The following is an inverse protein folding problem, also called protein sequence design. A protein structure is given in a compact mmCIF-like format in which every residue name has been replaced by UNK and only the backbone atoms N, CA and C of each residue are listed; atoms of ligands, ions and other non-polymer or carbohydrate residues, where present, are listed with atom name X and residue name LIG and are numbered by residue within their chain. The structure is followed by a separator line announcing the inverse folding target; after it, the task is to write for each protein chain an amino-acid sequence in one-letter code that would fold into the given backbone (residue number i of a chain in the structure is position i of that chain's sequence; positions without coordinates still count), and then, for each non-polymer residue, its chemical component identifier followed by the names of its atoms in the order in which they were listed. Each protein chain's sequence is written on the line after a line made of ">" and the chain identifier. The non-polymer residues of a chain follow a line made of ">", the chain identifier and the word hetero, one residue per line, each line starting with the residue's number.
data_IF_679152782716
#
_entry.id   IF_679152782716
#
_cell.length_a   1.000
_cell.length_b   1.000
_cell.length_c   1.000
_cell.angle_alpha   90.00
_cell.angle_beta   90.00
_cell.angle_gamma   90.00
#
_symmetry.space_group_name_H-M   'P 1'
#
loop_
_entity.id
_entity.type
_entity.pdbx_description
1 polymer ?
#
# COMPACT_ATOMS: atom_id res chain seq x y z
N UNK A 1 29.47 -0.49 -28.48
CA UNK A 1 30.91 -0.09 -27.64
C UNK A 1 30.73 1.41 -27.07
N UNK A 2 30.74 1.29 -25.58
CA UNK A 2 31.43 0.94 -24.42
C UNK A 2 30.60 0.60 -23.53
N UNK A 3 31.07 -0.44 -22.84
CA UNK A 3 30.32 -0.36 -21.67
C UNK A 3 30.17 0.62 -20.42
N UNK A 4 29.25 1.51 -19.56
CA UNK A 4 29.35 1.40 -18.22
C UNK A 4 28.09 1.06 -18.21
N UNK A 5 28.13 -0.12 -17.13
CA UNK A 5 27.82 -0.91 -16.54
C UNK A 5 28.42 -0.86 -15.23
N UNK A 6 27.76 -0.88 -14.04
CA UNK A 6 28.58 0.00 -12.64
C UNK A 6 28.58 0.93 -12.42
N UNK A 7 27.93 1.29 -11.84
CA UNK A 7 27.86 2.46 -10.41
C UNK A 7 26.01 2.72 -9.98
N UNK A 8 25.34 1.86 -9.96
CA UNK A 8 23.89 1.23 -9.98
C UNK A 8 24.16 0.65 -8.20
N UNK A 9 24.98 2.21 -7.48
CA UNK A 9 24.11 2.10 -5.51
C UNK A 9 24.89 0.64 -5.74
N UNK A 10 26.04 0.02 -5.04
CA UNK A 10 27.11 -0.48 -4.17
C UNK A 10 27.62 0.38 -3.31
N UNK A 11 26.45 1.16 -2.34
CA UNK A 11 26.50 1.46 -1.05
C UNK A 11 26.27 0.15 -0.30
N UNK A 12 27.62 -0.26 0.52
CA UNK A 12 27.53 -1.16 1.79
C UNK A 12 26.49 -1.09 2.50
N UNK A 13 25.02 -0.42 2.45
CA UNK A 13 24.22 -0.92 3.30
C UNK A 13 23.94 -1.57 4.20
N UNK A 14 25.12 -1.91 4.71
CA UNK A 14 25.69 -3.41 5.27
C UNK A 14 25.12 -3.31 7.30
N UNK A 15 23.72 -3.21 7.08
CA UNK A 15 23.77 -4.02 8.44
C UNK A 15 24.42 -2.81 9.62
N UNK A 16 23.97 -1.90 10.07
CA UNK A 16 24.81 -0.95 10.81
C UNK A 16 24.58 -1.57 12.46
N UNK A 17 23.57 -2.16 12.40
CA UNK A 17 23.51 -3.24 13.90
C UNK A 17 23.52 -4.98 14.34
N UNK A 18 23.51 -5.16 13.03
CA UNK A 18 24.12 -6.60 13.39
C UNK A 18 25.28 -7.23 13.29
N UNK A 19 26.69 -6.71 12.37
CA UNK A 19 27.93 -6.82 12.24
C UNK A 19 28.78 -6.76 13.86
N UNK A 20 27.96 -5.38 14.45
CA UNK A 20 28.35 -5.41 15.70
C UNK A 20 28.06 -6.55 16.77
N UNK A 21 27.08 -7.05 16.59
CA UNK A 21 26.15 -8.09 16.94
C UNK A 21 27.27 -9.60 16.90
N UNK A 22 27.64 -10.12 16.41
CA UNK A 22 28.13 -11.46 16.43
C UNK A 22 30.10 -11.21 16.92
N UNK A 23 30.89 -10.37 16.74
CA UNK A 23 32.04 -9.95 17.41
C UNK A 23 31.98 -9.53 19.23
N UNK A 24 30.81 -9.22 19.80
CA UNK A 24 30.76 -9.41 20.87
C UNK A 24 29.88 -10.41 21.88
N UNK A 25 29.44 -11.31 21.11
CA UNK A 25 28.61 -12.20 21.51
C UNK A 25 29.44 -13.56 22.12
N UNK A 26 30.91 -13.65 21.08
CA UNK A 26 31.81 -14.96 20.75
C UNK A 26 32.62 -14.92 22.30
N UNK A 27 32.63 -13.35 22.19
CA UNK A 27 33.74 -13.61 23.70
C UNK A 27 33.33 -13.49 24.88
N UNK A 28 31.71 -13.23 25.44
CA UNK A 28 31.15 -13.15 26.57
C UNK A 28 29.62 -14.04 26.82
N UNK A 29 29.53 -14.88 27.20
CA UNK A 29 28.11 -15.49 27.29
C UNK A 29 27.17 -15.05 28.46
N UNK A 30 27.04 -13.78 28.59
CA UNK A 30 26.43 -12.62 29.13
C UNK A 30 25.69 -11.77 28.13
N UNK A 31 24.36 -12.10 27.91
CA UNK A 31 23.79 -11.24 27.56
C UNK A 31 22.85 -10.19 28.41
N UNK A 32 22.92 -8.86 27.56
CA UNK A 32 22.97 -7.54 28.70
C UNK A 32 21.63 -6.98 27.86
N UNK A 33 20.69 -7.66 28.31
CA UNK A 33 18.90 -6.89 28.05
C UNK A 33 18.97 -5.65 27.74
N UNK A 34 19.46 -4.93 28.74
CA UNK A 34 19.57 -3.45 28.75
C UNK A 34 19.54 -2.68 27.43
N UNK A 35 20.81 -2.82 27.07
CA UNK A 35 22.00 -2.96 25.58
C UNK A 35 20.90 -3.07 24.61
N UNK A 36 20.36 -4.69 24.31
CA UNK A 36 19.46 -4.84 23.43
C UNK A 36 18.27 -4.40 22.97
N UNK A 37 17.76 -3.48 24.30
CA UNK A 37 16.36 -2.84 24.32
C UNK A 37 17.22 -1.39 23.83
N UNK A 38 17.91 -1.06 24.46
CA UNK A 38 18.60 0.38 23.66
C UNK A 38 18.89 0.38 21.97
N UNK A 39 19.38 -0.86 21.76
CA UNK A 39 19.65 -0.66 20.03
C UNK A 39 19.00 -1.50 19.61
N UNK A 40 17.68 -1.78 19.87
CA UNK A 40 16.41 -2.09 19.50
C UNK A 40 15.52 -0.70 18.92
N UNK A 41 15.60 -0.01 20.45
CA UNK A 41 14.83 1.43 20.14
C UNK A 41 15.76 2.51 19.05
N UNK A 42 16.77 2.32 18.69
CA UNK A 42 17.40 3.16 18.07
C UNK A 42 17.11 3.21 16.94
N UNK A 43 16.55 3.91 15.65
CA UNK A 43 16.55 4.09 14.76
C UNK A 43 17.37 5.14 13.91
N UNK A 44 18.31 4.75 12.84
CA UNK A 44 19.37 5.24 12.44
C UNK A 44 18.54 6.69 11.70
N UNK A 45 19.70 7.86 11.94
CA UNK A 45 19.69 9.20 11.57
C UNK A 45 19.02 9.50 10.43
N UNK A 46 19.27 8.30 9.53
CA UNK A 46 18.33 9.02 8.16
C UNK A 46 17.02 8.41 8.14
N UNK A 47 16.35 7.54 9.16
CA UNK A 47 14.96 7.08 9.06
C UNK A 47 14.52 8.20 10.16
N UNK A 48 15.13 9.14 10.91
CA UNK A 48 14.92 9.63 11.89
C UNK A 48 14.77 10.83 10.91
N UNK A 49 15.44 11.40 10.26
CA UNK A 49 15.05 12.44 9.66
C UNK A 49 13.65 12.42 8.56
N UNK A 50 13.26 11.14 7.86
CA UNK A 50 12.60 10.62 6.98
C UNK A 50 10.83 10.98 7.78
N UNK A 51 11.21 10.76 9.35
CA UNK A 51 9.88 10.64 10.20
C UNK A 51 9.97 12.35 10.48
N UNK A 52 10.65 12.98 10.73
CA UNK A 52 10.81 14.45 10.93
C UNK A 52 10.40 15.15 9.68
N UNK A 53 10.82 14.42 8.58
CA UNK A 53 10.60 15.50 7.36
C UNK A 53 9.36 14.99 6.36
N UNK A 54 8.66 14.28 6.77
CA UNK A 54 7.32 14.01 6.15
C UNK A 54 7.59 13.58 4.93
N UNK A 55 8.79 13.20 4.10
CA UNK A 55 8.63 12.79 2.52
C UNK A 55 7.75 11.69 2.28
N UNK A 56 7.31 11.95 1.08
CA UNK A 56 6.60 10.92 0.54
C UNK A 56 7.51 9.49 0.26
N UNK A 57 7.96 8.73 1.00
CA UNK A 57 8.67 7.46 0.55
C UNK A 57 8.06 6.79 -0.36
N UNK A 58 6.59 6.43 -0.07
CA UNK A 58 6.35 5.07 -0.48
C UNK A 58 5.48 5.47 -1.79
N UNK A 59 6.07 5.80 -2.85
CA UNK A 59 5.16 5.84 -3.92
C UNK A 59 5.38 3.93 -4.81
N UNK A 60 4.55 3.25 -3.76
CA UNK A 60 4.47 1.18 -4.20
C UNK A 60 4.76 1.22 -6.29
N UNK A 61 5.33 1.02 -6.89
CA UNK A 61 5.07 0.51 -7.93
C UNK A 61 5.58 -0.66 -8.10
N UNK A 62 3.96 -1.47 -8.27
CA UNK A 62 2.57 -0.57 -8.82
C UNK A 62 2.01 -0.45 -7.81
N UNK A 63 1.07 0.69 -7.48
CA UNK A 63 0.21 1.10 -6.76
C UNK A 63 -0.61 0.06 -5.95
N UNK A 64 -0.65 -0.05 -4.82
CA UNK A 64 -1.24 -1.21 -3.69
C UNK A 64 -2.61 -0.18 -3.42
N UNK A 65 -3.13 -1.34 -3.56
CA UNK A 65 -4.46 -0.84 -2.81
C UNK A 65 -4.97 -1.75 -2.06
N UNK A 66 -5.96 -1.31 -0.90
CA UNK A 66 -6.09 -2.71 0.24
C UNK A 66 -7.22 -2.49 -0.23
N UNK A 67 -7.79 -3.92 -0.23
CA UNK A 67 -9.54 -4.09 -0.28
C UNK A 67 -9.49 -4.80 1.04
N UNK A 68 -10.70 -4.34 1.13
CA UNK A 68 -11.41 -4.05 2.79
C UNK A 68 -12.32 -5.77 2.41
N UNK A 69 -11.94 -6.63 3.41
CA UNK A 69 -12.89 -8.05 4.32
C UNK A 69 -13.61 -7.73 5.25
N UNK A 70 -15.25 -7.63 5.32
CA UNK A 70 -15.52 -7.64 6.63
C UNK A 70 -16.30 -9.02 6.34
N UNK A 71 -17.16 -9.23 7.86
CA UNK A 71 -18.24 -9.88 8.34
C UNK A 71 -19.36 -9.37 7.46
N UNK A 72 -20.65 -10.45 7.62
CA UNK A 72 -22.22 -9.58 7.52
C UNK A 72 -22.52 -8.74 8.36
N UNK A 73 -23.06 -7.28 8.04
CA UNK A 73 -23.14 -6.69 9.05
C UNK A 73 -21.92 -5.65 9.65
N UNK A 74 -20.84 -6.10 9.73
CA UNK A 74 -19.80 -5.74 10.47
C UNK A 74 -18.71 -4.90 9.74
N UNK A 75 -19.21 -4.02 8.45
CA UNK A 75 -18.28 -2.97 7.78
C UNK A 75 -18.32 -1.93 8.18
N UNK A 76 -17.23 -1.33 8.64
CA UNK A 76 -16.72 0.08 8.87
C UNK A 76 -17.42 1.40 7.91
N UNK A 77 -18.35 2.46 8.56
CA UNK A 77 -19.04 3.28 7.97
C UNK A 77 -18.83 4.49 8.63
N UNK A 78 -18.17 5.51 7.74
CA UNK A 78 -17.57 6.90 8.51
C UNK A 78 -18.66 7.55 7.82
N UNK A 79 -19.32 8.29 9.05
CA UNK A 79 -20.44 9.65 9.21
C UNK A 79 -19.69 10.92 10.42
N UNK A 80 -20.57 11.94 9.52
CA UNK A 80 -20.30 13.26 10.74
C UNK A 80 -20.80 13.18 11.96
N UNK A 81 -20.58 14.00 12.93
CA UNK A 81 -20.97 13.68 14.29
C UNK A 81 -22.52 13.85 14.24
N UNK A 82 -23.05 14.80 13.58
CA UNK A 82 -24.72 15.38 14.13
C UNK A 82 -25.25 14.69 13.15
N UNK A 83 -24.32 13.82 12.50
CA UNK A 83 -25.47 12.53 11.42
C UNK A 83 -26.57 11.77 12.53
N UNK A 84 -28.21 11.91 11.39
CA UNK A 84 -28.73 10.88 12.67
C UNK A 84 -29.05 9.34 12.17
N UNK A 85 -28.23 9.01 13.47
CA UNK A 85 -27.93 7.21 12.99
C UNK A 85 -28.85 6.28 12.75
N UNK A 86 -30.31 6.89 13.00
CA UNK A 86 -31.49 6.32 11.78
C UNK A 86 -31.18 6.26 10.15
N UNK A 87 -31.21 7.52 9.93
CA UNK A 87 -30.80 7.28 8.53
C UNK A 87 -29.70 6.89 8.12
N UNK A 88 -28.55 6.99 8.60
CA UNK A 88 -27.18 6.53 8.38
C UNK A 88 -27.32 4.78 8.03
N UNK A 89 -28.07 4.39 9.27
CA UNK A 89 -28.15 2.76 9.21
C UNK A 89 -28.93 2.27 8.11
N UNK A 90 -30.23 3.03 7.30
CA UNK A 90 -31.17 3.23 6.50
C UNK A 90 -30.31 2.73 5.00
N UNK A 91 -29.55 4.12 5.16
CA UNK A 91 -28.68 4.57 4.13
C UNK A 91 -28.10 3.45 3.12
N UNK A 92 -28.63 2.60 2.18
CA UNK A 92 -28.06 2.00 1.43
C UNK A 92 -26.79 1.81 0.62
N UNK A 93 -26.84 3.17 0.22
CA UNK A 93 -25.18 3.99 -0.46
C UNK A 93 -24.09 3.58 0.62
N UNK A 94 -24.54 4.02 1.56
CA UNK A 94 -23.36 3.65 3.06
C UNK A 94 -22.58 2.03 3.14
N UNK A 95 -23.96 1.35 3.13
CA UNK A 95 -24.33 -0.61 2.88
C UNK A 95 -23.13 -1.20 2.05
N UNK A 96 -22.74 -0.15 0.69
CA UNK A 96 -22.51 -0.96 -0.31
C UNK A 96 -20.49 -0.55 0.27
N UNK A 97 -19.78 -1.54 0.03
CA UNK A 97 -18.17 -1.80 -0.02
C UNK A 97 -18.01 -2.43 -1.27
N UNK A 98 -16.30 -2.07 -1.31
CA UNK A 98 -16.01 -2.90 -2.12
C UNK A 98 -15.80 -4.56 -2.92
N UNK A 99 -16.06 -5.14 -1.40
CA UNK A 99 -17.04 -6.63 -1.31
C UNK A 99 -18.20 -6.40 -2.30
N UNK A 100 -19.17 -6.18 -1.49
CA UNK A 100 -20.88 -6.44 -1.94
C UNK A 100 -20.67 -6.02 -3.16
N UNK A 101 -20.27 -4.83 -3.83
CA UNK A 101 -20.25 -4.54 -4.98
C UNK A 101 -19.44 -5.60 -5.87
N UNK A 102 -18.55 -6.14 -5.65
CA UNK A 102 -17.65 -7.21 -6.31
C UNK A 102 -18.72 -8.23 -6.99
N UNK A 103 -19.89 -8.92 -5.63
CA UNK A 103 -20.59 -9.98 -6.06
C UNK A 103 -21.49 -9.44 -6.97
N UNK A 104 -21.78 -8.21 -6.53
CA UNK A 104 -23.18 -7.58 -7.72
C UNK A 104 -22.39 -7.55 -9.32
N UNK A 105 -21.22 -7.25 -9.68
CA UNK A 105 -20.62 -7.11 -10.58
C UNK A 105 -20.11 -8.98 -11.37
N UNK A 106 -20.00 -9.53 -10.01
CA UNK A 106 -19.68 -11.02 -10.43
C UNK A 106 -21.05 -11.84 -11.21
N UNK A 107 -22.41 -11.25 -10.54
CA UNK A 107 -23.91 -11.30 -11.12
C UNK A 107 -24.00 -10.62 -12.55
N UNK A 108 -23.53 -9.59 -12.80
CA UNK A 108 -24.01 -8.73 -13.68
C UNK A 108 -22.95 -9.25 -15.11
N UNK A 109 -21.59 -9.42 -14.60
CA UNK A 109 -20.62 -9.26 -15.64
C UNK A 109 -19.77 -10.51 -15.94
N UNK A 110 -20.15 -11.64 -17.03
CA UNK A 110 -19.39 -12.52 -16.83
C UNK A 110 -17.64 -12.67 -17.19
N UNK A 111 -17.34 -11.33 -17.54
CA UNK A 111 -15.85 -11.16 -17.35
C UNK A 111 -15.01 -11.11 -16.06
N UNK A 112 -16.19 -10.56 -15.07
CA UNK A 112 -15.71 -10.18 -13.47
C UNK A 112 -15.46 -12.06 -12.76
N UNK A 113 -16.22 -12.47 -13.07
CA UNK A 113 -15.95 -14.06 -12.76
C UNK A 113 -14.75 -14.70 -12.75
N UNK A 114 -13.98 -14.47 -13.79
CA UNK A 114 -12.63 -14.83 -14.36
C UNK A 114 -11.37 -14.18 -13.49
N UNK A 115 -12.17 -13.24 -12.37
CA UNK A 115 -10.91 -12.33 -11.54
C UNK A 115 -11.59 -13.14 -10.12
N UNK A 116 -10.32 -13.17 -9.12
CA UNK A 116 -10.39 -13.31 -7.51
C UNK A 116 -10.97 -11.98 -7.51
N UNK A 117 -11.15 -11.30 -6.25
CA UNK A 117 -11.35 -10.63 -5.49
C UNK A 117 -10.35 -9.45 -5.58
N UNK A 118 -9.26 -9.96 -5.12
CA UNK A 118 -7.12 -9.44 -4.92
C UNK A 118 -6.88 -9.31 -6.26
N UNK A 119 -7.43 -9.72 -7.57
CA UNK A 119 -7.37 -9.82 -8.60
C UNK A 119 -8.25 -8.70 -9.44
N UNK A 120 -9.21 -8.28 -9.05
CA UNK A 120 -10.14 -7.61 -9.37
C UNK A 120 -9.99 -6.06 -10.03
N UNK A 121 -9.15 -5.40 -9.36
CA UNK A 121 -8.49 -3.79 -9.25
C UNK A 121 -7.79 -3.99 -10.58
N UNK A 122 -7.19 -5.45 -10.93
CA UNK A 122 -6.41 -5.10 -12.44
C UNK A 122 -6.94 -4.93 -13.35
N UNK A 123 -8.22 -5.00 -13.25
CA UNK A 123 -9.31 -4.71 -14.56
C UNK A 123 -10.20 -3.96 -14.54
N UNK A 124 -10.47 -3.99 -13.29
CA UNK A 124 -12.05 -2.84 -12.92
C UNK A 124 -11.61 -1.65 -11.94
N UNK A 125 -12.12 -0.50 -12.33
CA UNK A 125 -11.70 0.84 -11.00
C UNK A 125 -13.21 0.90 -10.52
N UNK A 126 -12.61 0.94 -8.94
CA UNK A 126 -13.51 1.53 -8.02
C UNK A 126 -13.95 2.97 -8.33
N UNK A 127 -15.26 2.93 -8.71
CA UNK A 127 -15.39 4.58 -8.20
C UNK A 127 -16.12 4.79 -7.03
N UNK A 128 -15.37 5.81 -5.91
CA UNK A 128 -15.71 6.32 -4.62
C UNK A 128 -17.51 6.82 -4.85
N UNK A 129 -17.53 7.78 -5.69
CA UNK A 129 -19.03 8.50 -5.90
C UNK A 129 -20.24 7.51 -5.96
N UNK A 130 -19.73 6.49 -6.96
CA UNK A 130 -21.37 5.71 -7.23
C UNK A 130 -21.37 4.41 -6.08
N UNK A 131 -20.19 4.64 -5.73
CA UNK A 131 -19.68 2.77 -4.67
C UNK A 131 -19.60 1.79 -5.96
N UNK A 132 -19.44 1.50 -6.76
CA UNK A 132 -19.25 0.93 -7.98
C UNK A 132 -18.29 0.61 -8.92
N UNK A 133 -17.93 -0.47 -9.17
CA UNK A 133 -17.17 -1.03 -10.18
C UNK A 133 -17.23 -0.74 -10.88
N UNK A 134 -16.54 -0.31 -11.99
CA UNK A 134 -16.71 0.49 -13.65
C UNK A 134 -15.28 -0.34 -14.02
N UNK A 135 -15.59 -1.02 -15.15
CA UNK A 135 -14.81 -2.00 -16.37
C UNK A 135 -13.79 -0.57 -16.52
N UNK A 136 -12.54 -0.91 -16.93
CA UNK A 136 -11.38 -0.05 -17.35
C UNK A 136 -11.38 -0.58 -18.65
N UNK A 137 -12.08 0.76 -19.29
CA UNK A 137 -11.51 0.98 -21.15
C UNK A 137 -10.51 0.79 -20.86
N UNK A 138 -9.68 -0.17 -21.61
CA UNK A 138 -8.35 -0.19 -21.92
C UNK A 138 -8.19 1.43 -23.21
N UNK A 139 -8.19 2.50 -22.53
CA UNK A 139 -7.90 3.67 -23.33
C UNK A 139 -6.68 3.27 -23.70
N UNK A 140 -6.07 2.83 -25.55
CA UNK A 140 -4.92 2.48 -25.93
C UNK A 140 -4.31 3.97 -25.22
N UNK A 141 -2.97 2.64 -24.75
CA UNK A 141 -2.14 3.74 -24.04
C UNK A 141 -1.28 4.07 -24.96
N UNK A 142 -1.35 5.55 -26.19
CA UNK A 142 -0.76 5.62 -27.00
C UNK A 142 0.53 5.69 -25.85
N UNK A 143 1.62 5.51 -26.01
CA UNK A 143 2.98 5.31 -25.50
C UNK A 143 3.69 6.64 -26.47
N UNK A 144 3.01 7.77 -26.39
CA UNK A 144 3.41 9.01 -27.13
C UNK A 144 3.93 9.66 -25.84
N UNK A 145 5.37 9.11 -25.10
CA UNK A 145 6.69 9.72 -24.92
C UNK A 145 6.58 11.26 -25.80
N UNK A 146 5.78 12.02 -25.44
CA UNK A 146 6.11 13.49 -25.75
C UNK A 146 6.50 14.76 -24.45
N UNK A 147 8.04 14.36 -24.64
CA UNK A 147 8.96 15.00 -24.06
C UNK A 147 9.07 16.60 -24.43
N UNK A 148 8.24 17.19 -23.88
CA UNK A 148 8.35 18.44 -24.38
C UNK A 148 9.05 18.95 -23.34
N UNK A 149 10.35 19.33 -23.87
CA UNK A 149 11.70 20.22 -23.57
C UNK A 149 11.14 21.10 -23.93
N UNK A 150 10.89 22.37 -22.73
CA UNK A 150 11.09 23.79 -23.39
C UNK A 150 12.44 24.35 -23.21
N UNK A 151 12.65 24.43 -24.35
CA UNK A 151 13.86 25.93 -24.25
C UNK A 151 13.24 26.56 -23.95
#
# INVERSE_FOLDING_TARGET
>A
MVQQRDLCKKIPFQICNQRTRLLQSISTQTINEVKEYLDCCYICEQNACWRIFYFDIHRHYPPVERLPVHLPNENNITYPAHANMSQVVSDEFLRRTMLTEWFVANQIHPAARNLTYCKFPSKWRWIETSRSWDLEKLVARLDDCTMYIHL
#
